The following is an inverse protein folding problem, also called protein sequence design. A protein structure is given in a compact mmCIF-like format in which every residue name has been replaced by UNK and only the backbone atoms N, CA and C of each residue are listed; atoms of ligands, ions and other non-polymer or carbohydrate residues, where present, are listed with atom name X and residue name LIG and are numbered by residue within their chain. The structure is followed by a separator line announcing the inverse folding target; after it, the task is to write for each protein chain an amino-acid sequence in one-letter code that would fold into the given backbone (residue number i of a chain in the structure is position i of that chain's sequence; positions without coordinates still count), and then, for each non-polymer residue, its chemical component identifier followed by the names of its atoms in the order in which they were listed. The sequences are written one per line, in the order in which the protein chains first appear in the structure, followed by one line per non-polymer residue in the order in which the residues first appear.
data_IF_904726573985
#
_entry.id   IF_904726573985
#
_cell.length_a   1.000
_cell.length_b   1.000
_cell.length_c   1.000
_cell.angle_alpha   90.00
_cell.angle_beta   90.00
_cell.angle_gamma   90.00
#
_symmetry.space_group_name_H-M   'P 1'
#
loop_
_entity.id
_entity.type
_entity.pdbx_description
1 polymer ?
#
# COMPACT_ATOMS: atom_id res chain seq x y z
N UNK A 1 0.96 -9.79 1.02
CA UNK A 1 0.88 -8.80 -0.08
C UNK A 1 -0.08 -8.54 -0.52
N UNK A 2 -0.76 -7.87 -1.00
CA UNK A 2 -1.82 -7.12 -2.34
C UNK A 2 -1.12 -6.35 -3.55
N UNK A 3 -1.83 -6.54 -4.86
CA UNK A 3 -0.96 -6.19 -5.83
C UNK A 3 -1.78 -5.36 -6.55
N UNK A 4 -1.48 -3.50 -6.48
CA UNK A 4 -2.35 -2.74 -7.17
C UNK A 4 -1.31 -2.04 -8.25
N UNK A 5 -1.55 -1.53 -8.98
CA UNK A 5 -3.37 -1.39 -9.60
C UNK A 5 -3.53 -2.81 -10.29
N UNK A 6 -4.97 -3.20 -10.28
CA UNK A 6 -5.06 -4.45 -11.09
C UNK A 6 -5.16 -4.25 -12.28
N UNK A 7 -5.37 -2.95 -13.35
CA UNK A 7 -5.21 -2.72 -14.66
C UNK A 7 -5.08 -1.32 -14.58
N UNK A 8 -4.59 -0.99 -15.96
CA UNK A 8 -4.42 0.34 -16.52
C UNK A 8 -5.38 0.80 -17.84
N UNK A 9 -5.20 1.98 -18.47
CA UNK A 9 -6.77 2.21 -18.97
C UNK A 9 -5.78 3.91 -19.13
N UNK A 10 -6.37 4.45 -20.30
CA UNK A 10 -6.37 5.59 -20.87
C UNK A 10 -6.73 6.86 -20.10
N UNK A 11 -5.87 7.76 -19.11
CA UNK A 11 -6.10 8.60 -18.34
C UNK A 11 -5.25 10.04 -18.67
N UNK A 12 -4.55 9.98 -19.20
CA UNK A 12 -3.51 11.31 -19.34
C UNK A 12 -4.14 12.28 -20.76
N UNK A 13 -4.22 13.20 -20.59
CA UNK A 13 -4.75 14.46 -21.55
C UNK A 13 -6.30 13.81 -22.00
N UNK A 14 -6.91 13.53 -21.39
CA UNK A 14 -8.19 13.08 -22.00
C UNK A 14 -9.15 13.63 -22.71
N UNK A 15 -9.99 14.31 -23.35
CA UNK A 15 -10.87 15.24 -23.52
C UNK A 15 -11.99 14.62 -23.33
N UNK A 16 -13.16 15.31 -22.68
CA UNK A 16 -14.26 15.11 -21.95
C UNK A 16 -14.92 16.41 -21.93
N UNK A 17 -16.39 16.35 -21.92
CA UNK A 17 -17.45 17.02 -21.23
C UNK A 17 -16.90 17.78 -20.10
N UNK A 18 -16.72 19.25 -19.16
CA UNK A 18 -17.19 20.04 -18.83
C UNK A 18 -18.04 20.96 -18.20
N UNK A 19 -17.70 21.75 -16.99
CA UNK A 19 -18.90 22.52 -17.03
C UNK A 19 -19.23 23.61 -17.65
N UNK A 20 -20.58 23.88 -17.78
CA UNK A 20 -20.66 25.14 -18.42
C UNK A 20 -21.22 24.83 -20.03
N UNK A 21 -21.43 23.73 -20.23
CA UNK A 21 -21.41 22.66 -21.43
C UNK A 21 -20.34 22.91 -22.02
N UNK A 22 -18.83 22.86 -21.15
CA UNK A 22 -17.97 23.16 -21.99
C UNK A 22 -17.30 21.74 -21.88
N UNK A 23 -15.64 21.67 -22.49
CA UNK A 23 -14.61 20.43 -22.87
C UNK A 23 -13.56 21.13 -22.21
N UNK A 24 -12.93 19.78 -21.81
CA UNK A 24 -11.47 20.18 -21.24
C UNK A 24 -10.54 18.92 -21.51
N UNK A 25 -9.18 19.45 -21.47
CA UNK A 25 -8.53 18.32 -21.55
C UNK A 25 -7.88 18.14 -19.62
N UNK A 26 -8.46 16.65 -19.36
CA UNK A 26 -7.66 16.52 -17.99
C UNK A 26 -7.00 15.03 -17.89
N UNK A 27 -6.07 15.05 -16.61
CA UNK A 27 -5.28 14.37 -16.99
C UNK A 27 -5.31 13.41 -15.03
N UNK A 28 -5.57 12.18 -15.01
CA UNK A 28 -6.09 11.65 -13.77
C UNK A 28 -6.12 10.19 -13.93
N UNK A 29 -6.25 9.17 -12.95
CA UNK A 29 -6.39 8.01 -12.41
C UNK A 29 -7.87 8.15 -12.51
N UNK A 30 -8.86 9.47 -12.14
CA UNK A 30 -10.25 9.79 -12.16
C UNK A 30 -10.73 9.43 -13.60
N UNK A 31 -9.54 9.88 -15.10
CA UNK A 31 -10.08 9.95 -15.89
C UNK A 31 -10.06 8.30 -16.69
N UNK A 32 -9.24 7.27 -15.83
CA UNK A 32 -8.71 6.33 -16.31
C UNK A 32 -9.96 5.18 -15.68
N UNK A 33 -10.33 6.16 -14.61
CA UNK A 33 -12.03 4.68 -14.11
C UNK A 33 -12.72 4.84 -14.74
N UNK A 34 -13.78 5.83 -15.38
CA UNK A 34 -14.69 5.81 -16.21
C UNK A 34 -14.46 4.99 -17.31
N UNK A 35 -12.71 5.11 -18.45
CA UNK A 35 -13.09 4.11 -19.22
C UNK A 35 -13.05 2.27 -18.62
N UNK A 36 -12.48 2.36 -17.67
CA UNK A 36 -12.58 0.69 -17.47
C UNK A 36 -14.26 0.21 -16.91
N UNK A 37 -15.00 0.97 -16.59
CA UNK A 37 -16.54 1.27 -15.88
C UNK A 37 -16.98 1.19 -17.02
N UNK A 38 -16.48 1.72 -18.25
CA UNK A 38 -17.58 1.99 -19.54
C UNK A 38 -17.26 0.48 -20.11
N UNK A 39 -16.28 -0.62 -20.35
CA UNK A 39 -16.15 -1.20 -21.04
C UNK A 39 -16.62 -2.78 -19.96
N UNK A 40 -16.59 -2.12 -18.47
CA UNK A 40 -17.43 -2.91 -17.60
C UNK A 40 -19.28 -2.81 -18.51
N UNK A 41 -19.62 -1.74 -18.63
CA UNK A 41 -20.79 -1.84 -18.92
C UNK A 41 -21.16 -2.37 -20.39
N UNK A 42 -20.30 -2.66 -21.21
CA UNK A 42 -20.50 -2.86 -22.42
C UNK A 42 -20.76 -4.33 -22.69
N UNK A 43 -20.00 -4.67 -21.66
CA UNK A 43 -19.50 -6.36 -21.40
C UNK A 43 -21.22 -6.75 -20.98
N UNK A 44 -21.50 -6.23 -19.96
CA UNK A 44 -23.40 -6.45 -19.14
C UNK A 44 -24.07 -6.43 -20.32
N UNK A 45 -23.91 -4.83 -21.20
CA UNK A 45 -25.01 -4.91 -22.21
C UNK A 45 -25.18 -5.92 -23.36
N UNK A 46 -23.88 -6.40 -23.69
CA UNK A 46 -23.61 -7.61 -25.05
C UNK A 46 -24.08 -8.34 -24.32
N UNK A 47 -24.01 -9.22 -23.26
CA UNK A 47 -23.82 -10.46 -22.31
C UNK A 47 -25.41 -10.45 -21.48
N UNK A 48 -26.44 -9.74 -22.04
CA UNK A 48 -28.12 -10.14 -21.92
C UNK A 48 -28.86 -9.00 -20.85
N UNK A 49 -27.67 -7.79 -20.80
CA UNK A 49 -27.97 -6.87 -19.42
C UNK A 49 -27.90 -7.31 -17.89
N UNK A 50 -28.46 -6.54 -17.05
CA UNK A 50 -28.23 -7.04 -15.80
C UNK A 50 -28.90 -7.98 -14.99
N UNK A 51 -30.17 -8.44 -15.81
CA UNK A 51 -31.11 -8.70 -14.97
C UNK A 51 -30.39 -10.67 -15.48
N UNK A 52 -29.90 -10.70 -15.95
CA UNK A 52 -29.24 -11.98 -16.21
C UNK A 52 -27.85 -12.78 -15.12
N UNK A 53 -27.52 -11.43 -14.07
CA UNK A 53 -26.11 -11.79 -13.89
C UNK A 53 -26.17 -11.63 -12.22
N UNK A 54 -26.36 -12.53 -11.71
CA UNK A 54 -26.66 -12.76 -10.38
C UNK A 54 -24.90 -12.80 -9.29
N UNK A 55 -25.34 -13.14 -8.20
CA UNK A 55 -24.53 -13.12 -6.95
C UNK A 55 -23.03 -13.34 -7.36
N UNK A 56 -21.96 -12.70 -7.23
CA UNK A 56 -20.55 -13.17 -7.76
C UNK A 56 -20.20 -12.71 -8.67
N UNK A 57 -21.09 -12.08 -9.85
CA UNK A 57 -20.59 -11.55 -11.28
C UNK A 57 -19.64 -10.36 -10.86
N UNK A 58 -19.82 -9.77 -10.59
CA UNK A 58 -19.00 -8.50 -9.78
C UNK A 58 -17.21 -9.19 -9.99
N UNK A 59 -17.04 -10.13 -9.82
CA UNK A 59 -16.15 -10.78 -9.38
C UNK A 59 -15.72 -11.49 -10.25
N UNK A 60 -16.13 -11.74 -11.20
CA UNK A 60 -15.73 -12.60 -12.37
C UNK A 60 -15.40 -11.53 -13.91
N UNK A 61 -16.37 -10.42 -13.30
CA UNK A 61 -16.08 -9.39 -14.77
C UNK A 61 -14.87 -8.79 -13.97
N UNK A 62 -14.73 -8.65 -13.38
CA UNK A 62 -13.24 -7.89 -12.47
C UNK A 62 -11.93 -8.95 -12.74
N UNK A 63 -12.47 -10.36 -13.06
CA UNK A 63 -11.18 -11.21 -12.73
C UNK A 63 -10.87 -11.14 -14.52
N UNK A 64 -12.27 -11.20 -15.31
CA UNK A 64 -11.64 -11.06 -17.00
C UNK A 64 -11.51 -9.60 -17.51
N UNK A 65 -11.47 -8.52 -16.92
CA UNK A 65 -11.58 -7.35 -16.96
C UNK A 65 -9.47 -7.20 -16.44
N UNK A 66 -9.07 -7.73 -15.80
CA UNK A 66 -7.67 -7.87 -15.11
C UNK A 66 -7.22 -8.87 -16.48
N UNK A 67 -7.71 -10.16 -16.63
CA UNK A 67 -6.86 -10.57 -17.39
C UNK A 67 -7.14 -10.37 -19.13
N UNK A 68 -7.82 -9.48 -19.45
CA UNK A 68 -7.60 -9.13 -20.73
C UNK A 68 -6.51 -7.76 -20.98
N UNK A 69 -5.66 -7.41 -19.76
CA UNK A 69 -4.11 -6.72 -19.64
C UNK A 69 -3.27 -6.98 -20.97
N UNK A 70 -2.96 -5.84 -21.61
CA UNK A 70 -1.46 -5.92 -21.91
C UNK A 70 -0.47 -5.14 -21.86
N UNK A 71 0.70 -5.80 -22.04
CA UNK A 71 1.92 -5.09 -21.76
C UNK A 71 2.08 -3.86 -22.16
N UNK A 72 2.52 -2.95 -21.51
CA UNK A 72 2.66 -1.19 -21.32
C UNK A 72 4.71 -1.19 -21.42
N UNK A 73 5.53 -0.79 -21.62
CA UNK A 73 6.93 -0.52 -21.89
C UNK A 73 6.68 0.21 -20.46
N UNK A 74 7.64 -0.50 -20.06
CA UNK A 74 8.49 0.29 -18.76
C UNK A 74 8.51 2.09 -18.90
N UNK A 75 7.82 3.24 -18.00
CA UNK A 75 7.75 4.77 -18.38
C UNK A 75 7.93 4.98 -16.71
N UNK A 76 8.98 5.86 -16.78
CA UNK A 76 9.63 6.95 -16.27
C UNK A 76 9.09 8.45 -15.89
N UNK A 77 7.84 8.60 -16.71
CA UNK A 77 7.66 9.82 -17.45
C UNK A 77 8.45 10.59 -18.83
N UNK A 78 9.25 9.80 -19.09
CA UNK A 78 10.14 10.15 -20.24
C UNK A 78 9.44 9.10 -21.41
N UNK A 79 10.16 9.63 -22.63
CA UNK A 79 10.02 8.89 -23.71
C UNK A 79 11.09 7.40 -24.10
N UNK A 80 12.03 7.35 -23.12
CA UNK A 80 12.54 6.54 -23.46
C UNK A 80 12.16 5.32 -23.61
N UNK A 81 12.79 4.53 -24.32
CA UNK A 81 12.60 3.11 -24.47
C UNK A 81 13.69 2.27 -23.48
N UNK A 82 12.99 1.64 -22.33
CA UNK A 82 14.32 1.19 -21.88
C UNK A 82 14.28 -0.53 -22.12
N UNK A 83 13.69 -0.78 -22.98
CA UNK A 83 13.70 -2.26 -23.75
C UNK A 83 12.69 -3.15 -22.67
N UNK A 84 12.25 -3.05 -21.76
CA UNK A 84 11.20 -3.57 -20.62
C UNK A 84 9.77 -3.17 -20.45
N UNK A 85 9.03 -3.89 -20.11
CA UNK A 85 7.90 -4.37 -19.98
C UNK A 85 7.59 -4.01 -18.83
N UNK A 86 6.30 -3.03 -18.35
CA UNK A 86 5.97 -2.13 -17.16
C UNK A 86 6.65 -3.06 -15.86
N UNK A 87 6.50 -3.04 -15.06
CA UNK A 87 6.34 -3.81 -13.40
C UNK A 87 4.43 -3.89 -13.78
N UNK A 88 4.23 -5.03 -12.91
CA UNK A 88 2.58 -5.24 -11.98
C UNK A 88 2.52 -3.90 -11.32
N UNK A 89 3.68 -3.50 -10.53
CA UNK A 89 3.11 -2.67 -9.29
C UNK A 89 2.80 -0.81 -9.90
N UNK A 90 3.39 -1.20 -11.30
CA UNK A 90 3.57 0.06 -12.12
C UNK A 90 1.98 0.39 -12.99
N UNK A 91 1.49 -0.78 -13.48
CA UNK A 91 0.56 -1.11 -14.51
C UNK A 91 -0.77 -2.11 -14.00
N UNK A 92 -0.26 -2.94 -13.38
CA UNK A 92 -1.66 -4.03 -12.51
C UNK A 92 -1.21 -5.17 -14.27
N UNK A 93 -2.29 -5.82 -14.94
CA UNK A 93 -1.47 -6.03 -15.97
C UNK A 93 -1.67 -5.87 -17.12
N UNK A 94 -1.65 -4.53 -17.16
CA UNK A 94 -1.19 -3.56 -18.38
C UNK A 94 -2.62 -2.95 -18.94
N UNK A 95 -2.59 -2.31 -20.04
CA UNK A 95 -3.56 -2.04 -20.78
C UNK A 95 -5.17 -2.99 -20.92
N UNK A 96 -5.95 -1.88 -20.40
CA UNK A 96 -7.07 -2.73 -20.71
C UNK A 96 -7.71 -3.16 -22.25
N UNK A 97 -8.01 -4.24 -22.66
CA UNK A 97 -8.42 -5.04 -23.41
C UNK A 97 -9.85 -4.67 -23.80
N UNK A 98 -10.94 -3.99 -24.43
CA UNK A 98 -12.27 -3.99 -24.49
C UNK A 98 -12.65 -5.45 -25.30
N UNK A 99 -11.99 -5.60 -26.11
CA UNK A 99 -12.14 -6.50 -26.95
C UNK A 99 -12.47 -7.71 -26.29
N UNK A 100 -10.65 -8.09 -25.81
CA UNK A 100 -11.07 -9.23 -25.29
C UNK A 100 -11.97 -9.63 -24.33
N UNK A 101 -12.45 -7.96 -23.03
CA UNK A 101 -13.60 -8.68 -21.93
C UNK A 101 -14.54 -8.59 -22.99
N UNK A 102 -15.26 -8.22 -23.86
CA UNK A 102 -16.30 -8.52 -24.52
C UNK A 102 -16.75 -9.83 -25.29
N UNK A 103 -15.48 -9.95 -26.29
CA UNK A 103 -15.71 -10.81 -27.02
C UNK A 103 -14.89 -12.22 -26.63
N UNK A 104 -14.58 -12.56 -25.75
CA UNK A 104 -13.62 -14.02 -25.47
C UNK A 104 -14.54 -14.60 -25.09
N UNK A 105 -14.93 -15.99 -25.14
CA UNK A 105 -14.95 -17.21 -24.72
C UNK A 105 -14.36 -18.20 -23.39
N UNK A 106 -13.07 -17.97 -23.65
CA UNK A 106 -12.40 -18.82 -22.46
C UNK A 106 -12.39 -17.70 -21.05
N UNK A 107 -13.21 -18.08 -19.69
CA UNK A 107 -13.08 -17.70 -18.82
C UNK A 107 -12.09 -18.32 -17.77
N UNK A 108 -11.39 -17.17 -16.84
CA UNK A 108 -10.40 -17.41 -16.26
C UNK A 108 -10.42 -16.74 -14.58
N UNK A 109 -10.75 -17.66 -13.85
CA UNK A 109 -10.99 -17.67 -12.61
C UNK A 109 -9.53 -17.87 -11.71
N UNK A 110 -9.00 -16.49 -11.16
CA UNK A 110 -7.78 -16.51 -10.09
C UNK A 110 -7.90 -15.77 -9.00
N UNK A 111 -6.56 -15.94 -8.04
CA UNK A 111 -6.28 -15.08 -7.33
C UNK A 111 -5.22 -14.37 -8.06
N UNK A 112 -4.98 -12.90 -8.18
CA UNK A 112 -3.75 -12.25 -8.25
C UNK A 112 -2.66 -12.30 -7.69
N UNK A 113 -1.70 -13.22 -8.49
CA UNK A 113 -0.33 -14.31 -7.94
C UNK A 113 0.51 -13.50 -7.38
N UNK A 114 0.14 -13.08 -5.83
CA UNK A 114 0.64 -12.39 -4.54
C UNK A 114 1.97 -13.40 -4.81
N UNK A 115 3.40 -13.50 -4.38
CA UNK A 115 4.24 -14.58 -4.19
C UNK A 115 4.80 -14.15 -2.98
N UNK A 116 4.33 -12.78 -2.46
CA UNK A 116 5.06 -12.41 -1.22
C UNK A 116 6.34 -11.89 -0.89
N UNK A 117 6.96 -12.14 -0.08
CA UNK A 117 8.54 -12.23 0.42
C UNK A 117 9.36 -13.08 0.69
N UNK A 118 10.60 -13.02 0.63
CA UNK A 118 11.16 -14.42 0.74
C UNK A 118 10.93 -15.51 2.13
N UNK A 119 10.43 -14.67 3.16
CA UNK A 119 9.94 -15.22 4.59
C UNK A 119 8.51 -16.20 4.52
N UNK A 120 7.60 -15.67 3.53
CA UNK A 120 6.19 -15.99 3.43
C UNK A 120 5.86 -16.19 1.82
N UNK A 121 6.84 -16.82 1.63
CA UNK A 121 7.34 -16.88 0.14
C UNK A 121 5.86 -17.97 -0.37
N UNK A 122 4.57 -17.24 -1.13
CA UNK A 122 3.56 -18.02 -1.82
C UNK A 122 3.93 -19.56 -3.33
N UNK A 123 4.42 -20.06 -2.76
CA UNK A 123 4.91 -20.68 -4.05
C UNK A 123 3.93 -21.23 -4.91
N UNK A 124 2.38 -21.94 -4.99
CA UNK A 124 1.87 -22.73 -5.56
C UNK A 124 0.67 -21.37 -5.86
N UNK A 125 0.01 -21.51 -7.05
CA UNK A 125 -1.52 -20.92 -7.18
C UNK A 125 -2.02 -21.79 -8.33
N UNK A 126 -3.47 -21.81 -7.57
CA UNK A 126 -4.43 -22.47 -8.81
C UNK A 126 -5.21 -21.32 -9.74
N UNK A 127 -5.14 -21.67 -10.87
CA UNK A 127 -6.09 -20.99 -11.64
C UNK A 127 -7.14 -22.01 -12.45
N UNK A 128 -8.28 -21.44 -12.36
CA UNK A 128 -9.39 -22.61 -13.35
C UNK A 128 -9.61 -21.61 -15.00
N UNK A 129 -9.70 -22.56 -15.60
CA UNK A 129 -10.06 -21.84 -16.85
C UNK A 129 -11.65 -22.70 -17.43
N UNK A 130 -12.57 -21.66 -18.03
CA UNK A 130 -13.74 -22.67 -18.60
C UNK A 130 -14.00 -22.40 -20.12
N UNK A 131 -14.09 -22.91 -21.01
CA UNK A 131 -14.26 -23.02 -22.41
C UNK A 131 -15.65 -22.84 -22.14
N UNK A 132 -16.49 -21.03 -22.58
CA UNK A 132 -17.89 -21.33 -22.76
C UNK A 132 -18.03 -21.19 -24.40
N UNK A 133 -17.37 -21.18 -24.93
CA UNK A 133 -17.19 -21.10 -26.92
C UNK A 133 -18.13 -22.90 -27.14
N UNK A 134 -18.49 -22.92 -28.37
CA UNK A 134 -18.84 -24.07 -29.07
C UNK A 134 -18.20 -24.87 -29.24
N UNK A 135 -16.41 -24.70 -29.14
CA UNK A 135 -15.78 -26.06 -29.91
C UNK A 135 -14.73 -25.88 -28.64
N UNK A 136 -14.29 -27.21 -28.92
CA UNK A 136 -13.04 -27.16 -28.24
C UNK A 136 -11.70 -26.54 -28.26
N UNK A 137 -11.53 -26.47 -27.51
CA UNK A 137 -10.15 -25.64 -27.20
C UNK A 137 -8.72 -26.10 -26.64
N UNK A 138 -7.33 -25.84 -27.43
CA UNK A 138 -6.41 -26.82 -26.90
C UNK A 138 -5.57 -25.19 -26.17
N UNK A 139 -5.39 -25.18 -25.19
CA UNK A 139 -4.77 -24.05 -24.44
C UNK A 139 -3.33 -24.25 -23.95
N UNK A 140 -2.52 -23.37 -23.75
CA UNK A 140 -1.16 -23.69 -23.88
C UNK A 140 -0.75 -22.47 -22.66
N UNK A 141 0.28 -22.77 -21.60
CA UNK A 141 0.78 -21.69 -20.37
C UNK A 141 1.61 -21.78 -21.27
N UNK A 142 1.96 -19.90 -20.93
CA UNK A 142 3.34 -19.47 -21.20
C UNK A 142 3.90 -18.30 -20.24
N UNK A 143 5.20 -17.66 -20.23
CA UNK A 143 4.71 -16.75 -18.94
C UNK A 143 6.38 -15.55 -19.40
N UNK A 144 5.79 -13.98 -19.50
CA UNK A 144 6.19 -12.79 -19.62
C UNK A 144 7.25 -12.14 -18.77
N UNK A 145 8.68 -12.14 -18.71
CA UNK A 145 8.54 -11.59 -16.91
C UNK A 145 8.65 -9.91 -17.85
N UNK A 146 8.43 -8.66 -16.15
CA UNK A 146 8.22 -7.39 -16.49
C UNK A 146 9.57 -7.08 -15.74
N UNK A 147 9.88 -5.74 -15.78
CA UNK A 147 10.83 -5.25 -15.25
C UNK A 147 11.15 -5.18 -13.69
N UNK A 148 12.08 -5.63 -13.42
CA UNK A 148 12.25 -5.70 -11.83
C UNK A 148 13.01 -4.41 -11.52
N UNK A 149 12.61 -4.32 -10.41
CA UNK A 149 13.38 -3.14 -9.36
C UNK A 149 13.56 -2.99 -8.48
N UNK A 150 15.09 -2.56 -8.17
CA UNK A 150 15.58 -2.04 -6.80
C UNK A 150 14.94 -1.12 -5.91
N UNK A 151 14.11 -1.06 -5.16
CA UNK A 151 12.92 -0.22 -4.16
C UNK A 151 13.85 1.15 -3.46
N UNK A 152 15.11 0.05 -3.05
CA UNK A 152 15.47 0.39 -1.88
C UNK A 152 16.55 1.31 -1.74
N UNK A 153 16.55 2.52 -1.40
CA UNK A 153 18.20 3.39 -1.55
C UNK A 153 18.38 3.79 -0.23
N UNK A 154 19.43 4.29 0.44
CA UNK A 154 19.98 5.13 0.86
C UNK A 154 19.81 6.46 0.67
N UNK A 155 19.69 7.41 1.82
CA UNK A 155 19.68 8.79 1.77
C UNK A 155 20.80 9.38 2.91
N UNK A 156 21.49 9.96 1.97
CA UNK A 156 22.36 10.80 2.93
C UNK A 156 21.68 11.97 3.39
N UNK A 157 21.89 12.24 4.95
CA UNK A 157 22.33 13.98 5.88
C UNK A 157 22.74 14.21 5.69
N UNK A 158 22.88 15.89 6.72
CA UNK A 158 23.88 16.00 7.50
C UNK A 158 24.54 15.43 8.30
N UNK A 159 25.80 15.41 8.81
CA UNK A 159 26.58 14.88 10.55
C UNK A 159 25.84 15.30 11.60
N UNK A 160 25.80 15.09 12.65
CA UNK A 160 26.40 13.87 12.85
C UNK A 160 25.61 12.41 12.74
N UNK A 161 24.23 12.67 11.97
CA UNK A 161 23.47 11.51 12.37
C UNK A 161 23.60 10.25 10.51
N UNK A 162 24.59 10.58 9.90
CA UNK A 162 24.78 9.78 8.53
C UNK A 162 23.50 9.94 7.87
N UNK A 163 23.29 8.55 7.19
CA UNK A 163 22.15 8.78 6.42
C UNK A 163 21.10 7.43 6.98
N UNK A 164 19.72 7.56 6.30
CA UNK A 164 18.37 6.11 6.68
C UNK A 164 18.11 5.90 5.15
N UNK A 165 17.78 4.45 5.14
CA UNK A 165 17.26 3.63 3.98
C UNK A 165 15.83 4.94 3.77
N UNK A 166 15.53 4.54 2.89
CA UNK A 166 14.12 4.85 2.19
C UNK A 166 13.76 4.07 0.81
N UNK A 167 12.64 4.21 0.33
CA UNK A 167 12.42 4.28 -0.70
C UNK A 167 13.05 5.15 -1.59
N UNK A 168 13.23 4.56 -2.70
CA UNK A 168 13.76 5.17 -4.17
C UNK A 168 12.32 5.88 -5.15
N UNK A 169 12.59 7.37 -5.35
CA UNK A 169 11.38 7.84 -6.27
C UNK A 169 11.22 7.21 -7.32
N UNK A 170 10.18 7.24 -8.19
CA UNK A 170 9.98 6.89 -9.44
C UNK A 170 11.29 7.13 -10.70
N UNK A 171 11.80 8.38 -9.87
CA UNK A 171 13.27 8.42 -10.91
C UNK A 171 14.30 8.27 -10.82
N UNK A 172 14.65 7.28 -9.82
CA UNK A 172 15.51 6.90 -9.08
C UNK A 172 15.59 5.07 -9.24
N UNK A 173 14.40 4.69 -9.81
CA UNK A 173 13.95 3.24 -9.70
C UNK A 173 14.37 2.97 -12.20
N UNK A 174 15.53 2.24 -11.63
CA UNK A 174 15.70 2.08 -13.12
C UNK A 174 15.33 0.53 -13.13
N UNK A 175 14.65 -0.18 -14.39
CA UNK A 175 14.33 -0.69 -15.03
C UNK A 175 15.39 -2.31 -15.33
N UNK A 176 15.25 -3.24 -14.41
CA UNK A 176 16.41 -4.65 -14.46
C UNK A 176 15.93 -5.68 -14.94
N UNK A 177 16.21 -6.46 -15.50
CA UNK A 177 15.84 -7.80 -15.34
C UNK A 177 15.93 -8.89 -14.27
N UNK A 178 15.02 -9.60 -13.78
CA UNK A 178 15.34 -10.11 -12.75
C UNK A 178 13.93 -11.41 -12.42
N UNK A 179 14.29 -12.42 -13.49
CA UNK A 179 12.98 -13.27 -14.05
C UNK A 179 13.05 -14.09 -13.05
N UNK A 180 12.14 -14.78 -12.74
CA UNK A 180 11.74 -15.77 -11.73
C UNK A 180 11.09 -17.29 -12.56
N UNK A 181 12.09 -18.11 -12.07
CA UNK A 181 11.29 -19.56 -13.19
C UNK A 181 10.08 -19.96 -12.59
N UNK A 182 8.97 -19.75 -13.59
CA UNK A 182 7.40 -20.23 -13.43
C UNK A 182 7.35 -22.06 -13.86
N UNK A 183 6.56 -22.66 -13.32
CA UNK A 183 6.47 -23.71 -13.52
C UNK A 183 4.97 -23.99 -14.10
N UNK A 184 4.82 -23.91 -15.13
CA UNK A 184 3.58 -24.22 -16.06
C UNK A 184 2.71 -25.24 -16.30
N UNK A 185 1.72 -25.84 -16.39
CA UNK A 185 1.50 -27.41 -16.57
C UNK A 185 1.43 -27.08 -18.14
N UNK A 186 1.69 -28.53 -18.53
CA UNK A 186 1.33 -29.43 -19.82
C UNK A 186 0.31 -28.78 -20.48
N UNK A 187 0.45 -28.67 -21.59
CA UNK A 187 -0.59 -28.39 -22.95
C UNK A 187 -2.13 -29.42 -22.73
N UNK A 188 -3.59 -29.10 -22.60
CA UNK A 188 -5.15 -29.27 -22.23
C UNK A 188 -5.72 -29.33 -23.21
N UNK A 189 -6.74 -29.95 -23.52
CA UNK A 189 -7.90 -29.77 -24.25
C UNK A 189 -8.96 -29.10 -23.68
N UNK A 190 -10.28 -28.70 -23.29
CA UNK A 190 -11.35 -28.55 -22.78
C UNK A 190 -12.37 -28.48 -23.50
N UNK A 191 -13.46 -28.89 -23.78
CA UNK A 191 -14.90 -29.31 -24.79
C UNK A 191 -15.50 -28.02 -24.29
N UNK A 192 -16.45 -27.80 -25.03
CA UNK A 192 -17.54 -26.75 -24.54
C UNK A 192 -18.16 -26.89 -23.28
N UNK A 193 -18.09 -25.83 -22.35
CA UNK A 193 -18.80 -25.82 -20.84
C UNK A 193 -18.06 -26.46 -20.13
N UNK A 194 -16.62 -27.34 -20.41
CA UNK A 194 -15.50 -28.10 -19.27
C UNK A 194 -14.82 -26.68 -18.79
N UNK A 195 -14.33 -27.14 -17.28
CA UNK A 195 -13.39 -26.34 -16.60
C UNK A 195 -12.11 -27.14 -16.10
N UNK A 196 -11.24 -26.65 -15.63
CA UNK A 196 -9.50 -26.87 -15.24
C UNK A 196 -9.26 -26.57 -14.79
N UNK A 197 -9.08 -26.94 -13.23
CA UNK A 197 -7.74 -25.69 -12.43
C UNK A 197 -6.30 -26.44 -12.42
N UNK A 198 -5.42 -25.76 -12.70
CA UNK A 198 -4.41 -26.28 -12.89
C UNK A 198 -4.09 -25.31 -11.84
N UNK A 199 -2.39 -26.37 -11.52
CA UNK A 199 -1.51 -25.22 -10.35
C UNK A 199 -0.11 -24.83 -11.25
N UNK A 200 0.32 -23.39 -10.72
CA UNK A 200 1.60 -22.62 -11.21
C UNK A 200 2.50 -22.73 -10.25
N UNK A 201 3.76 -22.75 -10.36
CA UNK A 201 4.91 -22.86 -9.14
C UNK A 201 6.16 -22.11 -9.46
N UNK A 202 6.57 -21.42 -8.25
CA UNK A 202 8.01 -20.71 -8.48
C UNK A 202 8.68 -21.21 -8.11
N UNK A 203 10.19 -20.53 -8.42
CA UNK A 203 11.47 -21.03 -7.67
C UNK A 203 12.30 -19.67 -7.47
N UNK A 204 12.64 -19.06 -6.20
CA UNK A 204 12.89 -18.06 -5.73
C UNK A 204 14.45 -18.02 -5.37
N UNK A 205 15.89 -17.22 -6.06
CA UNK A 205 16.85 -16.91 -5.73
C UNK A 205 17.05 -15.55 -6.14
N UNK A 206 16.76 -14.71 -5.62
CA UNK A 206 17.25 -13.19 -5.83
C UNK A 206 16.13 -11.82 -4.71
N UNK A 207 17.06 -10.59 -4.08
CA UNK A 207 16.75 -9.80 -3.66
C UNK A 207 16.05 -8.48 -4.11
N UNK A 208 15.23 -8.53 -5.41
CA UNK A 208 14.55 -7.38 -6.00
C UNK A 208 12.92 -7.61 -5.92
N UNK A 209 12.06 -6.38 -6.00
CA UNK A 209 10.83 -6.51 -6.74
C UNK A 209 10.79 -6.92 -8.31
N UNK A 210 10.26 -8.43 -8.29
CA UNK A 210 9.77 -9.04 -9.51
C UNK A 210 8.75 -9.13 -9.83
N UNK A 211 8.06 -8.98 -11.05
CA UNK A 211 7.02 -9.29 -11.85
C UNK A 211 6.92 -10.17 -12.86
N UNK A 212 5.22 -10.24 -13.67
CA UNK A 212 5.11 -10.37 -14.98
C UNK A 212 4.26 -10.94 -15.20
N UNK A 213 3.61 -11.81 -15.61
CA UNK A 213 2.30 -12.92 -16.08
C UNK A 213 2.73 -13.86 -16.61
N UNK A 214 1.92 -14.92 -16.41
CA UNK A 214 1.44 -16.14 -16.57
C UNK A 214 0.72 -16.27 -17.99
N UNK A 215 0.76 -16.02 -19.52
CA UNK A 215 -0.34 -16.09 -20.17
C UNK A 215 -0.87 -17.30 -21.01
N UNK A 216 -1.81 -16.89 -20.72
CA UNK A 216 -3.14 -18.29 -21.49
C UNK A 216 -3.26 -18.55 -23.23
N UNK A 217 -2.77 -19.11 -23.89
CA UNK A 217 -3.39 -18.93 -25.17
C UNK A 217 -4.35 -20.42 -25.56
N UNK A 218 -5.32 -19.95 -26.37
CA UNK A 218 -6.18 -21.04 -26.67
C UNK A 218 -6.00 -20.87 -28.31
N UNK A 219 -6.12 -22.36 -28.71
CA UNK A 219 -6.03 -22.26 -30.65
C UNK A 219 -7.17 -21.80 -31.76
N UNK A 220 -7.83 -21.17 -30.37
CA UNK A 220 -9.26 -20.65 -30.87
C UNK A 220 -8.67 -18.70 -31.18
N UNK A 221 -7.16 -18.32 -31.17
CA UNK A 221 -6.60 -17.38 -30.95
C UNK A 221 -7.35 -16.07 -29.86
N UNK A 222 -7.43 -16.58 -28.82
CA UNK A 222 -7.65 -15.97 -27.42
C UNK A 222 -6.52 -16.18 -26.36
N UNK A 223 -5.80 -14.79 -26.23
CA UNK A 223 -4.87 -14.94 -25.16
C UNK A 223 -5.44 -13.90 -24.04
N UNK A 224 -4.83 -14.86 -22.92
CA UNK A 224 -5.62 -14.05 -21.47
C UNK A 224 -4.53 -13.95 -20.75
N UNK A 225 -4.29 -13.11 -19.59
CA UNK A 225 -3.03 -13.75 -18.80
C UNK A 225 -3.76 -13.19 -17.15
N UNK A 226 -2.66 -13.82 -16.28
CA UNK A 226 -2.50 -13.24 -15.07
C UNK A 226 -1.02 -12.64 -14.31
N UNK A 227 -1.14 -11.58 -13.53
CA UNK A 227 0.01 -11.09 -12.99
C UNK A 227 0.07 -11.72 -11.88
N UNK A 228 1.96 -11.74 -11.74
CA UNK A 228 2.26 -11.86 -10.92
C UNK A 228 3.19 -10.90 -9.99
N UNK A 229 3.72 -10.60 -8.91
CA UNK A 229 4.11 -9.35 -8.00
C UNK A 229 4.80 -10.71 -6.91
N UNK A 230 6.34 -10.47 -6.67
CA UNK A 230 6.78 -10.90 -5.51
C UNK A 230 7.96 -9.94 -4.93
N UNK A 231 8.37 -9.77 -3.90
CA UNK A 231 9.72 -9.20 -3.41
C UNK A 231 10.84 -10.62 -2.85
N UNK A 232 12.06 -10.00 -3.44
CA UNK A 232 13.03 -11.04 -3.18
C UNK A 232 13.42 -10.82 -1.70
N UNK A 233 13.17 -10.06 -0.76
CA UNK A 233 13.84 -9.84 0.48
C UNK A 233 13.05 -10.56 1.60
N UNK A 234 13.43 -9.81 2.64
CA UNK A 234 12.63 -10.92 4.01
C UNK A 234 12.09 -9.52 4.57
N UNK A 235 10.84 -8.85 4.12
CA UNK A 235 9.95 -7.21 4.14
C UNK A 235 10.44 -7.46 6.13
N UNK A 236 10.23 -8.14 6.75
CA UNK A 236 10.78 -7.89 7.89
C UNK A 236 11.65 -7.18 8.60
N UNK A 237 12.59 -7.87 8.11
CA UNK A 237 14.06 -7.36 8.69
C UNK A 237 14.87 -6.45 7.76
N UNK A 238 14.25 -6.19 6.95
CA UNK A 238 14.62 -4.71 5.95
C UNK A 238 13.69 -3.53 6.89
N UNK A 239 12.57 -3.52 7.41
CA UNK A 239 11.72 -2.51 7.35
C UNK A 239 12.37 -1.76 8.94
N UNK A 240 13.50 -2.47 9.56
CA UNK A 240 14.02 -2.01 10.74
C UNK A 240 14.99 -0.98 10.32
N UNK A 241 15.24 0.20 11.13
CA UNK A 241 14.32 0.95 12.02
C UNK A 241 12.83 1.35 11.79
N UNK A 242 11.95 1.81 12.29
CA UNK A 242 10.63 2.41 11.69
C UNK A 242 11.15 3.60 11.98
N UNK A 243 11.17 4.18 12.99
CA UNK A 243 11.51 5.68 13.04
C UNK A 243 12.89 6.08 12.68
N UNK A 244 13.27 7.33 12.02
CA UNK A 244 14.29 8.14 11.59
C UNK A 244 15.08 8.16 13.26
N UNK A 245 16.54 8.09 12.99
CA UNK A 245 17.13 8.06 14.15
C UNK A 245 16.68 9.20 14.85
N UNK A 246 17.31 8.78 15.91
CA UNK A 246 16.71 10.52 17.09
C UNK A 246 15.42 11.05 17.35
N UNK A 247 14.17 9.84 15.84
CA UNK A 247 12.84 10.34 16.26
C UNK A 247 12.36 8.85 16.95
N UNK A 248 11.17 9.02 17.78
CA UNK A 248 10.59 9.84 18.43
C UNK A 248 11.20 10.80 19.29
N UNK A 249 11.05 12.26 19.39
CA UNK A 249 11.66 12.67 20.42
C UNK A 249 10.12 13.66 21.12
N UNK A 250 10.59 14.80 22.48
CA UNK A 250 9.32 15.64 22.66
C UNK A 250 10.55 16.64 22.83
N UNK A 251 10.16 17.84 22.87
CA UNK A 251 10.50 19.29 23.18
C UNK A 251 9.39 20.02 23.91
N UNK A 252 9.80 20.99 24.40
CA UNK A 252 8.94 22.25 24.31
C UNK A 252 9.27 23.29 23.75
N UNK A 253 8.04 24.19 23.89
CA UNK A 253 8.66 25.19 22.82
C UNK A 253 9.62 26.48 23.22
N UNK A 254 10.16 26.55 24.45
CA UNK A 254 11.13 27.08 24.74
C UNK A 254 12.53 26.79 25.54
N UNK A 255 12.85 25.64 25.51
CA UNK A 255 13.92 24.81 26.24
C UNK A 255 14.28 24.19 25.48
N UNK A 256 15.79 24.23 25.63
CA UNK A 256 16.71 23.36 24.59
C UNK A 256 16.83 21.99 25.44
N UNK A 257 17.13 20.97 25.31
CA UNK A 257 16.84 19.25 24.82
C UNK A 257 18.16 18.91 26.71
N UNK A 258 18.25 19.93 27.14
CA UNK A 258 19.17 19.51 28.63
C UNK A 258 18.33 19.45 29.74
N UNK A 259 16.94 19.71 29.56
CA UNK A 259 16.22 19.87 31.24
C UNK A 259 15.38 18.39 31.32
N UNK A 260 14.88 18.57 32.04
CA UNK A 260 14.11 16.90 32.31
C UNK A 260 12.92 17.43 31.85
N UNK A 261 12.24 16.43 31.06
CA UNK A 261 10.85 16.64 31.15
C UNK A 261 9.68 17.02 31.57
N UNK A 262 9.32 18.04 32.52
CA UNK A 262 8.62 18.87 33.73
C UNK A 262 7.60 19.41 32.65
N UNK A 263 6.19 18.84 33.34
CA UNK A 263 5.06 20.04 32.26
C UNK A 263 4.39 20.02 33.49
N UNK A 264 3.81 21.08 33.27
CA UNK A 264 2.58 22.20 34.02
C UNK A 264 1.18 21.49 33.59
N UNK A 265 0.86 21.49 32.05
CA UNK A 265 0.43 21.49 31.22
C UNK A 265 -0.91 23.13 31.04
N UNK A 266 0.17 23.97 31.80
CA UNK A 266 -0.34 25.33 31.35
C UNK A 266 -0.82 26.25 30.02
N UNK A 267 -1.37 25.60 29.25
CA UNK A 267 -1.79 25.97 27.84
C UNK A 267 -2.23 27.42 27.52
N UNK A 268 -1.99 28.58 29.02
CA UNK A 268 -1.39 30.74 28.49
C UNK A 268 -0.32 30.41 27.59
N UNK A 269 -0.68 31.19 26.50
CA UNK A 269 0.33 31.16 25.13
C UNK A 269 1.08 31.83 25.59
N UNK A 270 1.62 32.78 26.68
CA UNK A 270 3.20 33.24 27.36
C UNK A 270 3.66 32.14 27.91
N UNK A 271 3.03 30.75 28.24
CA UNK A 271 3.76 29.34 29.27
C UNK A 271 3.83 27.81 27.87
N UNK A 272 2.19 28.32 27.26
CA UNK A 272 2.64 26.97 26.63
C UNK A 272 3.63 25.34 26.62
N UNK A 273 3.19 25.11 28.12
CA UNK A 273 3.87 23.99 29.30
C UNK A 273 3.24 22.67 28.79
N UNK A 274 3.75 22.37 28.37
CA UNK A 274 2.88 20.80 27.76
C UNK A 274 3.89 20.49 26.73
N UNK A 275 4.30 19.06 26.61
CA UNK A 275 4.98 17.90 25.42
C UNK A 275 4.32 18.01 24.21
N UNK A 276 5.05 18.34 23.33
CA UNK A 276 5.05 18.34 21.48
C UNK A 276 5.90 17.35 21.01
N UNK A 277 4.95 16.17 20.58
CA UNK A 277 6.17 15.07 20.14
C UNK A 277 6.01 15.07 18.46
N UNK A 278 7.17 14.72 17.89
CA UNK A 278 7.40 14.82 16.75
C UNK A 278 8.29 13.84 16.58
N UNK A 279 7.54 12.89 15.38
CA UNK A 279 7.73 11.60 14.86
C UNK A 279 8.37 12.10 13.65
N UNK A 280 9.28 11.07 12.99
CA UNK A 280 9.70 10.89 11.44
C UNK A 280 9.58 9.15 11.22
N UNK A 281 8.75 8.51 10.78
CA UNK A 281 8.62 7.01 9.92
C UNK A 281 9.23 6.89 8.77
N UNK A 282 10.20 5.98 8.65
CA UNK A 282 10.77 5.87 7.48
C UNK A 282 9.90 5.18 6.46
N UNK A 283 8.95 4.12 7.22
CA UNK A 283 7.96 3.01 6.84
C UNK A 283 6.54 3.55 7.39
N UNK A 284 5.55 3.70 6.46
CA UNK A 284 3.90 3.75 6.74
C UNK A 284 3.70 2.57 7.96
N UNK A 285 3.09 3.08 8.78
CA UNK A 285 2.91 2.52 9.92
C UNK A 285 1.38 2.18 10.71
N UNK A 286 0.64 0.85 10.19
CA UNK A 286 -0.79 0.78 10.27
C UNK A 286 -1.27 0.99 11.74
N UNK A 287 -0.29 1.22 12.76
CA UNK A 287 -0.67 1.33 13.63
C UNK A 287 0.91 2.31 14.54
N UNK A 288 0.41 3.37 15.21
CA UNK A 288 1.24 4.55 15.82
C UNK A 288 0.35 4.44 16.82
N UNK A 289 1.36 4.47 18.20
CA UNK A 289 1.14 4.39 19.60
C UNK A 289 1.79 5.61 20.31
N UNK A 290 1.39 6.17 21.07
CA UNK A 290 1.97 6.99 22.65
C UNK A 290 1.30 6.49 23.70
N UNK A 291 1.93 5.97 24.49
CA UNK A 291 1.05 4.72 25.43
C UNK A 291 1.87 5.64 26.94
N UNK A 292 1.29 5.47 28.19
CA UNK A 292 1.56 6.43 29.29
C UNK A 292 2.14 5.01 30.53
N UNK A 293 3.06 4.89 30.95
CA UNK A 293 3.14 4.51 32.03
C UNK A 293 3.78 4.75 33.42
N UNK A 294 3.53 3.88 34.59
CA UNK A 294 3.50 4.12 35.47
C UNK A 294 5.12 4.54 35.57
N UNK A 295 5.94 5.11 36.44
CA UNK A 295 6.91 5.65 37.16
C UNK A 295 8.19 4.26 37.24
N UNK A 296 9.28 4.26 36.52
CA UNK A 296 10.08 2.70 36.84
C UNK A 296 9.78 1.56 35.90
N UNK A 297 8.35 1.64 34.89
CA UNK A 297 8.30 0.41 33.73
C UNK A 297 9.65 0.43 33.23
N UNK A 298 9.50 -0.40 32.66
CA UNK A 298 10.32 -1.05 31.56
C UNK A 298 10.17 -1.71 30.62
N UNK A 299 10.73 -1.98 29.44
CA UNK A 299 10.71 -2.50 28.40
C UNK A 299 10.08 -3.70 28.41
N UNK A 300 10.66 -4.39 29.36
CA UNK A 300 10.58 -5.86 29.59
C UNK A 300 9.30 -6.49 30.13
N UNK A 301 8.50 -5.21 30.72
CA UNK A 301 7.01 -5.38 31.19
C UNK A 301 6.04 -5.21 29.98
N UNK A 302 6.19 -5.07 29.20
CA UNK A 302 5.59 -4.74 28.06
C UNK A 302 4.80 -5.71 27.23
N UNK A 303 3.34 -5.67 27.46
CA UNK A 303 2.49 -6.70 26.71
C UNK A 303 1.62 -6.07 25.82
N UNK A 304 1.36 -6.92 24.20
CA UNK A 304 0.58 -6.33 23.29
C UNK A 304 -1.25 -7.27 23.58
N UNK A 305 -2.34 -6.16 23.38
CA UNK A 305 -2.52 -4.94 23.41
C UNK A 305 -2.47 -4.70 25.21
N UNK A 306 -1.56 -3.70 25.25
CA UNK A 306 -1.39 -2.87 26.74
C UNK A 306 -3.12 -2.70 27.16
N UNK A 307 -3.25 -3.44 28.71
CA UNK A 307 -4.33 -3.04 29.25
C UNK A 307 -4.55 -2.16 30.46
N UNK A 308 -4.99 -1.44 30.40
CA UNK A 308 -4.75 0.00 31.50
C UNK A 308 -4.95 -0.96 32.93
N UNK A 309 -4.55 -0.60 33.46
CA UNK A 309 -3.88 -1.16 35.25
C UNK A 309 -3.19 -2.27 35.21
N UNK A 310 -2.80 -2.86 34.13
CA UNK A 310 -1.51 -3.99 34.09
C UNK A 310 -0.20 -3.60 33.45
N UNK A 311 0.77 -4.09 33.95
CA UNK A 311 2.06 -3.77 34.20
C UNK A 311 2.54 -2.43 33.94
N UNK A 312 2.10 -1.99 34.90
CA UNK A 312 2.02 -0.47 35.19
C UNK A 312 1.72 0.22 33.63
N UNK A 313 0.71 -0.45 32.69
CA UNK A 313 0.39 0.73 31.81
C UNK A 313 -1.00 1.69 32.38
N UNK A 314 -0.99 2.97 32.14
CA UNK A 314 -1.80 3.85 32.72
C UNK A 314 -3.37 3.99 31.46
N UNK A 315 -2.57 4.43 30.67
CA UNK A 315 -3.44 4.08 29.18
C UNK A 315 -3.00 5.38 28.07
N UNK A 316 -3.27 5.07 26.90
CA UNK A 316 -3.08 5.99 25.85
C UNK A 316 -3.07 7.39 25.50
N UNK A 317 -1.96 8.24 25.31
CA UNK A 317 -2.24 9.66 25.41
C UNK A 317 -3.38 9.99 24.13
N UNK A 318 -3.44 11.10 24.14
CA UNK A 318 -4.38 12.14 23.23
C UNK A 318 -3.39 13.01 22.30
N UNK A 319 -3.70 13.39 20.96
CA UNK A 319 -3.58 14.52 20.50
C UNK A 319 -4.48 15.66 20.21
N UNK A 320 -4.24 16.91 20.95
CA UNK A 320 -4.87 18.33 19.98
C UNK A 320 -5.36 17.88 18.42
N UNK A 321 -6.37 18.72 17.86
CA UNK A 321 -6.37 18.14 16.61
C UNK A 321 -6.03 19.04 15.83
N UNK A 322 -5.62 20.37 16.42
CA UNK A 322 -4.72 21.31 15.63
C UNK A 322 -3.22 21.39 15.42
N UNK A 323 -2.81 20.13 16.44
CA UNK A 323 -0.94 19.66 16.78
C UNK A 323 -0.82 19.52 14.34
N UNK A 324 0.21 20.00 14.44
CA UNK A 324 1.17 20.58 13.07
C UNK A 324 0.29 21.13 12.46
N UNK A 325 -0.71 21.12 12.52
CA UNK A 325 -1.79 22.27 11.49
C UNK A 325 -1.58 23.70 11.46
N UNK A 326 -1.36 24.04 12.93
CA UNK A 326 -1.14 25.63 13.06
C UNK A 326 0.08 25.59 14.16
N UNK A 327 0.83 26.89 14.39
CA UNK A 327 1.97 27.19 14.65
C UNK A 327 2.22 27.15 16.16
N UNK A 328 1.31 27.63 16.65
CA UNK A 328 0.86 27.35 18.34
C UNK A 328 -0.38 27.28 18.79
N UNK A 329 -0.77 26.90 19.68
CA UNK A 329 -2.08 26.58 20.79
C UNK A 329 -2.49 27.79 21.25
N UNK A 330 -4.00 28.69 21.12
CA UNK A 330 -4.46 29.57 21.63
C UNK A 330 -5.55 29.05 22.49
N UNK A 331 -6.14 29.25 23.40
CA UNK A 331 -6.90 29.12 24.49
C UNK A 331 -8.32 29.98 24.06
N UNK A 332 -8.05 30.94 23.12
CA UNK A 332 -9.66 31.76 23.33
C UNK A 332 -9.77 31.35 22.09
N UNK A 333 -8.69 30.88 20.98
CA UNK A 333 -9.27 30.34 19.83
C UNK A 333 -9.80 28.46 19.56
N UNK A 334 -8.93 27.75 20.48
CA UNK A 334 -9.59 26.10 20.43
C UNK A 334 -9.74 25.79 21.51
N UNK A 335 -10.49 24.64 21.63
CA UNK A 335 -10.99 24.21 22.68
C UNK A 335 -9.98 23.27 23.44
N UNK A 336 -9.21 23.51 24.52
CA UNK A 336 -8.22 22.75 24.48
C UNK A 336 -8.51 20.86 25.12
N UNK A 337 -10.20 20.38 25.27
CA UNK A 337 -10.61 18.94 24.94
C UNK A 337 -10.91 18.55 23.32
N UNK A 338 -10.87 19.29 22.17
CA UNK A 338 -10.75 18.66 20.77
C UNK A 338 -9.62 17.89 20.80
N UNK A 339 -9.57 16.50 20.86
CA UNK A 339 -8.48 15.91 21.19
C UNK A 339 -9.04 14.72 20.53
N UNK A 340 -8.18 13.90 19.81
CA UNK A 340 -8.41 12.30 19.24
C UNK A 340 -7.07 11.63 20.12
N UNK A 341 -7.44 10.37 20.34
CA UNK A 341 -6.88 9.41 21.02
C UNK A 341 -6.06 8.72 20.31
N UNK A 342 -5.34 7.80 20.46
CA UNK A 342 -4.15 6.98 20.35
C UNK A 342 -4.80 5.25 20.54
N UNK A 343 -4.60 4.71 20.05
CA UNK A 343 -3.53 4.55 18.66
C UNK A 343 -4.02 5.60 17.11
N UNK A 344 -3.00 6.09 16.37
CA UNK A 344 -3.42 6.63 15.23
C UNK A 344 -3.10 4.90 14.50
N UNK A 345 -3.69 4.98 13.40
CA UNK A 345 -3.86 4.13 12.36
C UNK A 345 -3.44 4.48 11.07
N UNK A 346 -2.64 3.91 10.36
CA UNK A 346 -2.84 3.61 8.38
C UNK A 346 -1.78 5.47 8.67
N UNK A 347 -0.94 5.09 9.08
CA UNK A 347 0.28 6.54 9.57
C UNK A 347 1.03 6.65 8.33
N UNK A 348 1.35 7.54 7.11
CA UNK A 348 2.24 7.11 6.04
C UNK A 348 3.31 7.55 6.62
N UNK A 349 4.41 7.01 5.69
CA UNK A 349 5.98 7.63 5.61
C UNK A 349 6.41 9.01 5.42
N UNK A 350 6.82 9.95 6.66
CA UNK A 350 7.29 11.17 6.29
C UNK A 350 9.36 11.17 6.38
N UNK A 351 9.83 10.65 6.71
CA UNK A 351 11.46 10.82 6.67
C UNK A 351 11.73 10.91 5.51
N UNK A 352 11.07 11.03 4.47
CA UNK A 352 11.55 11.15 2.96
C UNK A 352 11.98 12.52 2.62
N UNK A 353 11.82 14.22 3.24
CA UNK A 353 12.07 15.27 3.37
C UNK A 353 12.80 15.69 4.75
N UNK A 354 13.73 16.09 4.72
CA UNK A 354 14.38 17.22 5.98
C UNK A 354 13.12 18.24 6.36
N UNK A 355 12.13 18.29 5.95
CA UNK A 355 11.08 19.65 6.62
C UNK A 355 9.54 18.87 6.81
N UNK A 356 9.47 17.59 7.20
CA UNK A 356 8.03 17.10 7.38
C UNK A 356 8.46 16.32 8.16
N UNK A 357 7.66 16.39 9.80
CA UNK A 357 7.38 15.79 10.60
C UNK A 357 5.62 15.55 11.27
N UNK A 358 5.68 14.36 12.16
CA UNK A 358 4.53 14.58 12.39
C UNK A 358 4.64 15.37 13.41
N UNK A 359 3.85 15.62 13.85
CA UNK A 359 3.44 16.80 14.90
C UNK A 359 2.44 16.20 16.44
N UNK A 360 2.26 16.37 17.34
CA UNK A 360 0.96 15.97 18.28
C UNK A 360 1.69 16.38 19.53
N UNK A 361 0.75 17.31 20.57
CA UNK A 361 0.55 18.16 21.45
C UNK A 361 -0.42 17.55 22.19
N UNK A 362 0.17 17.23 23.31
CA UNK A 362 -0.39 16.46 24.32
C UNK A 362 -0.62 16.97 25.83
N UNK A 363 -2.02 17.42 26.22
CA UNK A 363 -2.18 18.01 27.06
C UNK A 363 -2.12 17.90 28.62
N UNK A 364 -2.04 15.96 28.54
CA UNK A 364 -2.18 15.54 29.47
C UNK A 364 -3.64 14.78 29.81
N UNK A 365 -4.40 14.75 28.72
CA UNK A 365 -5.41 13.83 28.67
C UNK A 365 -5.21 12.56 28.19
N UNK A 366 -5.38 11.64 29.02
CA UNK A 366 -5.31 10.08 28.23
C UNK A 366 -6.59 10.14 28.08
N UNK A 367 -6.81 9.06 27.04
CA UNK A 367 -7.69 8.55 25.93
C UNK A 367 -9.51 7.68 26.55
N UNK A 368 -9.30 7.80 27.89
CA UNK A 368 -10.43 7.46 28.72
C UNK A 368 -11.29 8.45 29.04
N UNK A 369 -10.55 10.03 28.68
CA UNK A 369 -11.00 11.26 28.94
C UNK A 369 -10.63 11.77 30.28
N UNK A 370 -9.61 11.52 31.08
CA UNK A 370 -9.06 11.68 32.84
C UNK A 370 -8.23 12.46 32.00
N UNK A 371 -7.92 13.42 33.04
CA UNK A 371 -6.41 14.17 32.98
C UNK A 371 -5.54 13.68 33.92
N UNK A 372 -4.29 13.45 33.48
CA UNK A 372 -3.13 13.03 33.86
C UNK A 372 -2.66 13.56 35.49
N UNK A 373 -2.57 12.80 36.79
CA UNK A 373 -2.21 14.14 37.76
C UNK A 373 -0.58 14.30 37.57
N UNK A 374 0.28 15.68 38.21
CA UNK A 374 1.59 15.63 38.01
C UNK A 374 2.28 14.72 38.84
N UNK A 375 3.42 13.78 37.82
CA UNK A 375 3.72 13.20 38.49
C UNK A 375 5.08 12.57 37.76
N UNK A 376 5.66 11.49 37.91
CA UNK A 376 6.79 10.84 37.15
C UNK A 376 6.06 9.49 36.40
N UNK A 377 6.22 9.68 35.07
CA UNK A 377 5.66 8.74 34.45
C UNK A 377 6.77 8.50 33.24
N UNK A 378 6.43 7.19 32.27
CA UNK A 378 7.35 6.72 31.47
C UNK A 378 6.44 6.82 29.96
N UNK A 379 6.98 7.42 29.10
CA UNK A 379 6.55 7.30 27.69
C UNK A 379 7.36 5.93 26.49
N UNK A 380 6.36 5.37 26.46
CA UNK A 380 6.29 5.01 25.11
C UNK A 380 5.72 4.91 23.68
N UNK A 381 6.96 5.15 23.09
CA UNK A 381 6.11 5.26 21.73
C UNK A 381 6.68 3.99 20.72
N UNK A 382 5.44 3.58 19.56
CA UNK A 382 5.58 2.40 19.24
C UNK A 382 5.09 2.53 17.87
N UNK A 383 5.91 1.74 16.77
CA UNK A 383 4.91 2.29 15.43
C UNK A 383 4.91 0.37 14.98
N UNK A 384 4.09 0.10 14.64
CA UNK A 384 3.87 -1.33 13.16
C UNK A 384 3.46 -0.77 12.24
N UNK A 385 4.06 -1.83 10.96
CA UNK A 385 4.05 -1.93 9.88
C UNK A 385 3.02 -3.02 9.40
N UNK A 386 2.55 -3.84 10.83
CA UNK A 386 1.31 -4.66 10.47
C UNK A 386 0.49 -4.40 11.28
N UNK A 387 -0.86 -5.08 10.54
CA UNK A 387 -2.45 -4.55 11.77
C UNK A 387 -2.11 -6.23 12.15
N UNK A 388 -1.76 -5.92 13.51
CA UNK A 388 -1.33 -7.70 14.11
C UNK A 388 -3.02 -8.59 14.28
N UNK A 389 -2.72 -9.57 13.28
CA UNK A 389 -3.55 -10.74 13.80
C UNK A 389 -2.33 -11.27 13.84
N UNK A 390 -2.06 -11.51 15.45
CA UNK A 390 -1.39 -12.68 15.76
C UNK A 390 -0.01 -13.31 15.49
#
# INVERSE_FOLDING_TARGET
MDIKPDIAAPGGQIFSTYLDNTYALLSGTSMATPYVAGVAALYISAHGGRSVHGKGFAKVLHQKIIASGTSLPWSDGTATDYGFSASVAQVGNGLINAFKVVNYTTDIAFNKIALNDTHYFSRYHDVTLTNKGSKDVNYKFSYEAAAGVEILGWYPFVEPWGGEKRLKSLTELTPKSLPVQVSVPRDFTLKPGESKTVSLGWNSSALPIYSGKVIVSGNNGEQLSIPYLGLGANLKAEISPIYRPSYPFTTQRDYSSDWPSIYSFNLDRSVADFPIIYSKLIWGSKEVRWDIYEAGWTERQWEYPPVPGKNGYIGPATSHVVAGSVSYFDPNVYDPDDTWTYPQVDLYRNAQTQASYHEFWWFGKLGNGSQIELGNYTFKSQANTRGEDK
#
